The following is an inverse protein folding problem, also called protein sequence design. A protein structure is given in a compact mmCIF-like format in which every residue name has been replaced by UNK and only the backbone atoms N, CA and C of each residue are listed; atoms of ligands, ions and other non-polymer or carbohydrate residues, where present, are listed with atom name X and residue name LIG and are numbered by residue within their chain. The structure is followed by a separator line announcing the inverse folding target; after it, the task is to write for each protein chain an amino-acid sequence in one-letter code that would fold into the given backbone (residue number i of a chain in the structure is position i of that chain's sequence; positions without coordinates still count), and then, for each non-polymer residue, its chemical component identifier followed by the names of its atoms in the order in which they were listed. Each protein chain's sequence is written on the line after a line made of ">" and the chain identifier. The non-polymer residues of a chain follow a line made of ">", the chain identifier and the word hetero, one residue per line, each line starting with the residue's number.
data_IF_085771385754
#
_entry.id   IF_085771385754
#
_cell.length_a   1.000
_cell.length_b   1.000
_cell.length_c   1.000
_cell.angle_alpha   90.00
_cell.angle_beta   90.00
_cell.angle_gamma   90.00
#
_symmetry.space_group_name_H-M   'P 1'
#
loop_
_entity.id
_entity.type
_entity.pdbx_description
1 polymer ?
#
# COMPACT_ATOMS: atom_id res chain seq x y z
N UNK A 1 -57.01 32.01 20.67
CA UNK A 1 -56.23 33.00 20.17
C UNK A 1 -55.37 31.32 19.57
N UNK A 2 -56.03 30.90 17.96
CA UNK A 2 -55.31 31.21 16.85
C UNK A 2 -53.51 31.08 16.86
N UNK A 3 -52.77 30.18 16.24
CA UNK A 3 -52.44 29.87 15.13
C UNK A 3 -51.57 28.24 14.81
N UNK A 4 -51.92 27.69 13.97
CA UNK A 4 -52.07 27.08 12.56
C UNK A 4 -50.38 27.18 12.05
N UNK A 5 -49.79 26.30 11.83
CA UNK A 5 -49.72 25.29 10.49
C UNK A 5 -49.52 23.99 10.98
N UNK A 6 -50.44 22.85 10.49
CA UNK A 6 -49.81 21.89 9.25
C UNK A 6 -48.15 22.17 8.73
N UNK A 7 -47.71 21.16 8.24
CA UNK A 7 -47.40 20.72 7.04
C UNK A 7 -46.78 19.34 7.11
N UNK A 8 -47.62 18.41 6.40
CA UNK A 8 -47.15 17.10 5.49
C UNK A 8 -46.63 16.10 5.41
N UNK A 9 -46.77 15.18 5.79
CA UNK A 9 -46.26 13.92 5.48
C UNK A 9 -46.07 13.76 3.70
N UNK A 10 -44.90 13.54 3.37
CA UNK A 10 -44.42 13.80 1.83
C UNK A 10 -43.48 12.22 1.92
N UNK A 11 -43.74 11.56 1.17
CA UNK A 11 -42.82 10.90 0.21
C UNK A 11 -41.40 10.50 0.41
N UNK A 12 -41.25 8.98 0.68
CA UNK A 12 -39.70 8.51 0.63
C UNK A 12 -39.83 8.44 -1.05
N UNK A 13 -38.82 8.65 -1.50
CA UNK A 13 -37.28 7.03 -2.46
C UNK A 13 -36.50 7.69 -1.94
N UNK A 14 -35.74 6.60 -2.42
CA UNK A 14 -34.81 5.77 -2.34
C UNK A 14 -33.92 6.73 -3.76
N UNK A 15 -32.85 7.37 -3.19
CA UNK A 15 -32.28 7.81 -3.85
C UNK A 15 -30.66 7.58 -3.43
N UNK A 16 -29.81 6.95 -4.30
CA UNK A 16 -28.14 5.91 -4.19
C UNK A 16 -27.50 7.48 -4.36
N UNK A 17 -26.53 7.77 -3.41
CA UNK A 17 -25.36 8.10 -3.78
C UNK A 17 -24.69 7.48 -3.13
N UNK A 18 -23.57 6.55 -4.07
CA UNK A 18 -21.92 5.98 -3.59
C UNK A 18 -21.41 7.14 -3.87
N UNK A 19 -21.27 8.22 -3.32
CA UNK A 19 -19.97 9.90 -3.33
C UNK A 19 -19.09 9.05 -3.17
N UNK A 20 -18.88 8.79 -4.57
CA UNK A 20 -16.77 8.31 -4.62
C UNK A 20 -16.56 9.45 -3.71
N UNK A 21 -15.75 8.97 -2.25
CA UNK A 21 -14.49 9.65 -2.12
C UNK A 21 -13.24 9.21 -2.88
N UNK A 22 -13.37 9.82 -3.96
CA UNK A 22 -12.06 9.45 -4.58
C UNK A 22 -10.80 10.90 -4.59
N UNK A 23 -10.25 10.57 -3.30
CA UNK A 23 -9.11 10.85 -2.74
C UNK A 23 -8.29 10.84 -3.72
N UNK A 24 -8.13 12.25 -4.52
CA UNK A 24 -7.22 12.71 -5.15
C UNK A 24 -5.91 12.89 -4.72
N UNK A 25 -4.93 12.30 -4.24
CA UNK A 25 -4.05 12.39 -3.48
C UNK A 25 -2.95 12.45 -5.07
N UNK A 26 -2.98 13.32 -5.92
CA UNK A 26 -1.92 13.70 -6.73
C UNK A 26 -0.93 14.29 -6.04
N UNK A 27 0.20 13.49 -5.66
CA UNK A 27 1.25 13.91 -5.04
C UNK A 27 2.24 13.01 -5.81
N UNK A 28 2.73 13.94 -6.97
CA UNK A 28 3.80 13.60 -7.94
C UNK A 28 5.10 12.28 -7.36
N UNK A 29 5.00 11.02 -7.82
CA UNK A 29 6.28 10.43 -7.53
C UNK A 29 6.65 9.93 -9.06
N UNK A 30 7.29 10.67 -9.24
CA UNK A 30 7.75 10.19 -10.54
C UNK A 30 9.31 9.00 -10.08
N UNK A 31 8.77 7.93 -10.05
CA UNK A 31 9.66 6.66 -10.19
C UNK A 31 10.15 6.17 -11.56
N UNK A 32 11.13 7.17 -11.93
CA UNK A 32 11.62 6.18 -12.52
C UNK A 32 12.77 5.50 -12.28
N UNK A 33 11.60 3.97 -12.58
CA UNK A 33 11.98 2.68 -12.10
C UNK A 33 12.65 1.96 -14.18
N UNK A 34 13.55 2.06 -14.34
CA UNK A 34 13.80 1.63 -15.59
C UNK A 34 15.01 0.59 -15.02
N UNK A 35 14.37 -0.75 -14.48
CA UNK A 35 15.20 -1.80 -14.61
C UNK A 35 14.51 -2.93 -15.06
N UNK A 36 14.70 -3.10 -16.04
CA UNK A 36 14.95 -4.51 -17.23
C UNK A 36 14.82 -5.48 -16.73
N UNK A 37 13.43 -6.24 -17.19
CA UNK A 37 12.87 -7.72 -16.97
C UNK A 37 14.25 -8.27 -17.36
N UNK A 38 14.06 -9.76 -17.15
CA UNK A 38 14.37 -10.85 -17.48
C UNK A 38 14.06 -12.09 -16.45
N UNK A 39 13.14 -12.49 -17.10
CA UNK A 39 13.18 -14.42 -16.92
C UNK A 39 13.47 -14.93 -14.82
N UNK A 40 12.10 -15.40 -14.59
CA UNK A 40 12.48 -16.99 -14.26
C UNK A 40 11.18 -17.78 -14.15
N UNK A 41 11.11 -18.11 -15.18
CA UNK A 41 10.27 -19.54 -15.45
C UNK A 41 11.39 -20.68 -14.75
N UNK A 42 10.73 -21.30 -13.41
CA UNK A 42 11.25 -22.31 -12.67
C UNK A 42 10.03 -22.72 -11.41
N UNK A 43 10.29 -23.87 -11.87
CA UNK A 43 8.88 -24.70 -10.92
C UNK A 43 9.43 -24.74 -9.68
N UNK A 44 7.67 -25.40 -8.86
CA UNK A 44 7.93 -25.37 -7.18
C UNK A 44 9.11 -26.15 -6.58
N UNK A 45 9.88 -26.48 -5.94
CA UNK A 45 10.67 -27.30 -5.24
C UNK A 45 10.19 -27.23 -3.58
N UNK A 46 9.27 -28.25 -3.27
CA UNK A 46 8.70 -27.99 -2.06
C UNK A 46 9.58 -28.83 -0.77
N UNK A 47 9.92 -28.21 0.15
CA UNK A 47 10.83 -28.60 1.51
C UNK A 47 10.51 -27.75 2.94
N UNK A 48 10.25 -28.36 3.65
CA UNK A 48 9.86 -27.85 4.81
C UNK A 48 10.68 -27.04 5.53
N UNK A 49 11.06 -25.94 5.44
CA UNK A 49 11.15 -24.86 5.62
C UNK A 49 9.85 -23.68 5.03
N UNK A 50 9.57 -22.76 6.00
CA UNK A 50 9.16 -21.45 4.46
C UNK A 50 10.12 -20.75 3.85
N UNK A 51 10.43 -21.89 2.91
CA UNK A 51 11.32 -21.77 1.69
C UNK A 51 11.55 -20.05 1.27
N UNK A 52 11.90 -19.25 1.52
CA UNK A 52 12.15 -17.72 1.63
C UNK A 52 11.56 -17.64 0.21
N UNK A 53 10.65 -17.26 -0.04
CA UNK A 53 10.10 -16.74 -2.04
C UNK A 53 10.89 -15.77 -2.76
N UNK A 54 11.28 -15.80 -3.33
CA UNK A 54 11.62 -14.49 -3.85
C UNK A 54 11.00 -13.47 -3.83
N UNK A 55 10.02 -13.03 -3.69
CA UNK A 55 9.47 -11.71 -3.21
C UNK A 55 10.42 -11.68 -1.81
N UNK A 56 10.28 -12.18 -1.07
CA UNK A 56 10.84 -12.12 0.71
C UNK A 56 12.40 -11.67 0.28
N UNK A 57 13.26 -12.60 -0.22
CA UNK A 57 14.44 -12.01 -0.82
C UNK A 57 14.22 -10.92 -1.59
N UNK A 58 13.82 -10.51 -2.16
CA UNK A 58 13.33 -8.77 -2.84
C UNK A 58 13.05 -7.99 -1.69
N UNK A 59 12.58 -7.92 -1.15
CA UNK A 59 12.39 -7.10 0.13
C UNK A 59 13.09 -7.04 1.20
N UNK A 60 13.83 -8.43 1.67
CA UNK A 60 14.73 -8.09 2.26
C UNK A 60 15.68 -7.29 1.83
N UNK A 61 15.86 -7.17 0.39
CA UNK A 61 17.64 -6.76 -0.17
C UNK A 61 17.16 -5.34 -0.27
N UNK A 62 15.80 -4.69 -0.75
CA UNK A 62 15.29 -3.73 -0.74
C UNK A 62 15.20 -2.48 0.58
N UNK A 63 15.36 -3.69 1.61
CA UNK A 63 15.22 -2.99 3.22
C UNK A 63 16.77 -2.81 3.37
N UNK A 64 17.90 -3.79 3.57
CA UNK A 64 19.21 -3.64 3.52
C UNK A 64 20.17 -2.59 2.50
N UNK A 65 19.48 -2.14 1.14
CA UNK A 65 19.71 -1.52 0.55
C UNK A 65 19.47 0.10 1.35
N UNK A 66 17.98 0.31 1.41
CA UNK A 66 17.78 1.49 2.67
C UNK A 66 18.48 1.74 3.70
N UNK A 67 18.98 0.94 3.98
CA UNK A 67 20.04 0.48 5.58
C UNK A 67 19.09 0.31 6.42
N UNK A 68 17.92 -0.26 6.43
CA UNK A 68 17.17 -0.62 7.34
C UNK A 68 16.98 -2.27 7.64
N UNK A 69 18.06 -2.03 8.93
CA UNK A 69 18.91 -3.19 9.60
C UNK A 69 17.65 -4.31 10.23
N UNK A 70 17.70 -5.15 9.66
CA UNK A 70 17.09 -6.35 10.15
C UNK A 70 17.63 -7.20 11.86
N UNK A 71 17.90 -6.08 12.31
CA UNK A 71 18.25 -6.36 13.93
C UNK A 71 17.00 -7.57 14.23
N UNK A 72 15.86 -8.34 13.47
CA UNK A 72 15.06 -9.34 13.61
C UNK A 72 15.36 -10.72 12.56
N UNK A 73 14.86 -11.78 13.22
CA UNK A 73 15.32 -12.78 11.96
C UNK A 73 14.81 -12.63 10.55
N UNK A 74 14.96 -13.22 9.54
CA UNK A 74 14.79 -12.36 8.03
C UNK A 74 13.81 -13.02 7.89
N UNK A 75 13.19 -14.34 8.62
CA UNK A 75 11.69 -14.88 8.37
C UNK A 75 10.48 -13.50 9.19
N UNK A 76 11.24 -13.11 10.37
CA UNK A 76 9.89 -12.13 11.11
C UNK A 76 9.75 -10.89 9.89
N UNK A 77 10.99 -10.56 9.23
CA UNK A 77 11.26 -9.54 8.19
C UNK A 77 10.40 -9.47 7.12
N UNK A 78 10.29 -10.53 6.73
CA UNK A 78 9.39 -11.24 5.75
C UNK A 78 7.79 -11.33 5.76
N UNK A 79 7.16 -11.87 6.76
CA UNK A 79 5.87 -11.99 7.74
C UNK A 79 5.70 -10.89 8.08
N UNK A 80 6.49 -9.46 8.11
CA UNK A 80 5.62 -8.21 8.81
C UNK A 80 5.84 -7.45 7.28
N UNK A 81 6.74 -7.85 6.21
CA UNK A 81 5.80 -6.69 4.92
C UNK A 81 5.41 -7.78 4.42
N UNK A 82 4.79 -9.21 4.47
CA UNK A 82 3.37 -9.30 4.12
C UNK A 82 1.89 -9.00 4.46
N UNK A 83 2.40 -9.21 5.94
CA UNK A 83 1.38 -8.54 6.75
C UNK A 83 0.77 -6.84 6.62
N UNK A 84 2.01 -6.14 6.51
CA UNK A 84 1.38 -4.21 6.15
C UNK A 84 1.01 -4.61 4.74
N UNK A 85 1.21 -5.31 3.36
CA UNK A 85 0.79 -5.45 2.29
C UNK A 85 -0.86 -5.89 2.67
N UNK A 86 -1.22 -7.07 3.38
CA UNK A 86 -2.65 -7.43 3.93
C UNK A 86 -3.33 -6.11 4.25
N UNK A 87 -2.89 -5.43 5.43
CA UNK A 87 -3.41 -4.02 6.31
C UNK A 87 -3.63 -3.51 5.11
N UNK A 88 -3.00 -3.30 4.34
CA UNK A 88 -2.91 -1.89 2.78
C UNK A 88 -4.29 -2.73 1.95
N UNK A 89 -4.28 -3.76 2.04
CA UNK A 89 -5.29 -4.68 0.83
C UNK A 89 -6.84 -4.25 1.44
N UNK A 90 -6.94 -4.58 3.38
CA UNK A 90 -7.95 -4.21 3.72
C UNK A 90 -8.12 -2.57 4.16
N UNK A 91 -7.43 -2.32 3.29
CA UNK A 91 -7.54 -0.25 3.68
C UNK A 91 -7.35 0.19 4.45
N UNK A 92 -6.36 -0.87 4.81
CA UNK A 92 -5.24 0.92 6.11
C UNK A 92 -4.58 1.30 5.51
N UNK A 93 -4.21 2.39 6.35
CA UNK A 93 -3.70 3.62 5.16
C UNK A 93 -2.08 3.33 5.01
N UNK A 94 -1.11 3.43 4.37
CA UNK A 94 0.20 3.07 4.20
C UNK A 94 0.66 4.56 4.85
N UNK A 95 0.56 5.65 5.21
CA UNK A 95 0.62 6.78 6.00
C UNK A 95 0.57 6.54 6.92
N UNK A 96 -0.61 5.92 7.63
CA UNK A 96 -0.75 5.98 9.33
C UNK A 96 0.35 4.17 9.24
N UNK A 97 0.57 3.08 8.94
CA UNK A 97 1.52 2.11 8.92
C UNK A 97 2.84 2.72 9.29
N UNK A 98 3.14 3.95 8.09
CA UNK A 98 4.12 4.23 8.27
C UNK A 98 4.54 5.43 9.58
N UNK A 99 3.82 6.04 9.66
CA UNK A 99 3.40 6.47 11.03
C UNK A 99 3.86 6.06 12.29
N UNK A 100 3.25 4.49 12.25
CA UNK A 100 3.20 3.74 13.72
C UNK A 100 4.69 3.01 13.56
N UNK A 101 5.26 2.61 12.67
CA UNK A 101 6.49 2.38 12.29
C UNK A 101 7.71 3.90 13.00
N UNK A 102 7.04 4.32 12.52
CA UNK A 102 8.10 5.70 12.76
C UNK A 102 8.15 6.31 14.34
N UNK A 103 6.72 6.42 15.17
CA UNK A 103 6.54 6.54 16.14
C UNK A 103 6.99 5.42 17.03
N UNK A 104 7.08 3.81 16.96
CA UNK A 104 7.21 2.73 17.14
C UNK A 104 8.41 1.80 17.53
N UNK A 105 9.69 2.57 16.63
CA UNK A 105 11.05 2.38 16.52
C UNK A 105 11.77 3.11 16.53
N UNK A 106 12.79 3.00 15.94
CA UNK A 106 14.42 3.37 16.07
C UNK A 106 14.30 4.45 14.64
N UNK A 107 13.41 3.86 13.93
CA UNK A 107 13.83 3.92 11.86
C UNK A 107 13.62 5.57 11.99
N UNK A 108 14.26 6.17 11.35
CA UNK A 108 14.22 7.90 11.01
C UNK A 108 12.88 7.76 9.99
N UNK A 109 11.58 8.89 9.58
CA UNK A 109 10.64 9.21 8.58
C UNK A 109 10.62 8.57 7.64
N UNK A 110 11.95 8.91 7.00
CA UNK A 110 12.31 8.12 5.58
C UNK A 110 12.13 6.49 5.63
N UNK A 111 13.17 6.14 6.25
CA UNK A 111 12.81 4.49 6.42
C UNK A 111 11.90 3.84 6.83
N UNK A 112 10.70 4.21 7.48
CA UNK A 112 9.50 4.11 7.68
C UNK A 112 8.43 3.78 6.88
N UNK A 113 8.62 5.38 5.86
CA UNK A 113 7.88 5.07 4.51
C UNK A 113 8.21 3.99 3.79
N UNK A 114 10.08 3.79 3.79
CA UNK A 114 10.76 3.12 2.89
C UNK A 114 10.06 1.45 2.98
N UNK A 115 10.35 1.44 4.55
CA UNK A 115 9.25 -0.12 4.76
C UNK A 115 8.45 -0.48 4.33
N UNK A 116 6.90 0.53 4.35
CA UNK A 116 5.79 0.02 4.17
C UNK A 116 6.16 0.71 2.25
N UNK A 117 6.71 1.12 1.86
CA UNK A 117 6.55 1.38 0.08
C UNK A 117 7.44 -0.02 -0.20
N UNK A 118 8.20 -0.50 0.41
CA UNK A 118 8.93 -1.61 -0.15
C UNK A 118 7.58 -2.98 -0.30
N UNK A 119 7.11 -2.88 0.89
CA UNK A 119 5.86 -4.16 1.17
C UNK A 119 5.23 -3.95 0.06
N UNK A 120 4.45 -3.11 0.13
CA UNK A 120 3.76 -2.22 -0.94
C UNK A 120 3.89 -2.71 -2.60
N UNK A 121 5.26 -2.50 -2.84
CA UNK A 121 5.84 -3.06 -4.25
C UNK A 121 5.92 -4.02 -4.13
N UNK A 122 6.50 -4.99 -3.75
CA UNK A 122 6.65 -6.40 -3.84
C UNK A 122 5.31 -7.59 -3.75
N UNK A 123 4.99 -7.59 -2.46
CA UNK A 123 3.82 -8.03 -1.96
C UNK A 123 2.02 -7.18 -2.48
N UNK A 124 2.17 -5.82 -2.42
CA UNK A 124 1.17 -6.03 -3.12
C UNK A 124 1.12 -4.70 -4.13
N UNK A 125 1.65 -4.99 -5.08
CA UNK A 125 1.94 -4.19 -6.36
C UNK A 125 0.43 -3.59 -6.84
N UNK A 126 -0.47 -4.10 -6.50
CA UNK A 126 -1.82 -3.48 -7.50
C UNK A 126 -2.15 -2.50 -6.48
N UNK A 127 -1.60 -2.21 -5.20
CA UNK A 127 -2.29 -1.22 -4.12
C UNK A 127 -1.37 -0.33 -4.92
N UNK A 128 -0.51 -0.09 -5.73
CA UNK A 128 0.08 1.00 -6.45
C UNK A 128 -1.16 1.69 -6.88
N UNK A 129 -1.04 2.88 -7.14
CA UNK A 129 -1.76 4.09 -7.57
C UNK A 129 -1.16 3.79 -9.26
N UNK A 130 -2.46 3.90 -10.09
CA UNK A 130 -1.87 4.13 -11.32
C UNK A 130 -1.27 4.96 -12.07
N UNK A 131 -0.23 4.90 -12.98
CA UNK A 131 0.65 6.00 -13.11
C UNK A 131 -0.01 6.30 -14.04
N UNK A 132 -0.22 7.99 -13.06
CA UNK A 132 -1.25 8.92 -14.64
C UNK A 132 0.13 8.89 -15.71
N UNK A 133 -0.48 8.59 -17.04
CA UNK A 133 -0.19 9.03 -17.97
C UNK A 133 0.97 9.40 -18.19
N UNK A 134 1.51 9.00 -19.82
CA UNK A 134 2.73 9.37 -20.57
C UNK A 134 2.41 10.43 -21.30
N UNK A 135 3.04 11.26 -21.83
CA UNK A 135 3.34 12.54 -22.57
C UNK A 135 2.51 12.81 -23.73
N UNK A 136 1.42 12.49 -23.30
CA UNK A 136 -0.22 12.80 -24.58
C UNK A 136 -0.82 13.77 -23.68
N UNK A 137 -1.07 14.21 -22.65
CA UNK A 137 -1.87 14.75 -22.04
C UNK A 137 -1.45 16.35 -22.35
N UNK A 138 -0.32 16.89 -23.60
CA UNK A 138 0.72 18.00 -23.62
C UNK A 138 -0.25 18.51 -25.21
N UNK A 139 -1.40 18.03 -25.83
CA UNK A 139 -1.71 18.28 -27.30
C UNK A 139 -3.21 19.26 -27.39
#
# INVERSE_FOLDING_TARGET
>A
MKTTELIVVANNPNTRSPTRMLSLLAVGLVMVLSVLGHALMSAPEASAVPAFSDEDRQYIELLADAGIDARRTYYDVALEGRQIANDVRWGASPLAIANDYYYGSDLTWYQAKYLVTAAIVVYAPEMLPPSVGGPSELA
#
